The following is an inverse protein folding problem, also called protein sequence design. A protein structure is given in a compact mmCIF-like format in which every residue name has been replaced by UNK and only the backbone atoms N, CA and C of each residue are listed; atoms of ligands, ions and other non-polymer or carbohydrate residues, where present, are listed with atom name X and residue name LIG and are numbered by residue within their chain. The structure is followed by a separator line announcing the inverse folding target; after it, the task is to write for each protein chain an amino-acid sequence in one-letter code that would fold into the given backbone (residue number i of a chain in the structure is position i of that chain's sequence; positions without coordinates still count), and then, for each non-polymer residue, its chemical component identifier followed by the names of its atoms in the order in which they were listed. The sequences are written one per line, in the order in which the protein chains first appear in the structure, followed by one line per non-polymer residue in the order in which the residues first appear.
data_IF_760281699716
#
_entry.id   IF_760281699716
#
_cell.length_a   1.000
_cell.length_b   1.000
_cell.length_c   1.000
_cell.angle_alpha   90.00
_cell.angle_beta   90.00
_cell.angle_gamma   90.00
#
_symmetry.space_group_name_H-M   'P 1'
#
loop_
_entity.id
_entity.type
_entity.pdbx_description
1 polymer ?
#
# COMPACT_ATOMS: atom_id res chain seq x y z
N UNK A 1 12.73 5.55 -50.56
CA UNK A 1 11.82 5.30 -49.62
C UNK A 1 11.28 4.16 -48.53
N UNK A 2 12.85 3.92 -47.96
CA UNK A 2 13.49 3.60 -46.55
C UNK A 2 13.37 4.38 -45.64
N UNK A 3 14.09 5.59 -45.86
CA UNK A 3 14.18 6.56 -44.97
C UNK A 3 12.94 7.22 -44.32
N UNK A 4 11.48 7.52 -45.14
CA UNK A 4 9.96 7.95 -44.78
C UNK A 4 9.48 6.88 -43.61
N UNK A 5 9.68 5.85 -43.23
CA UNK A 5 9.22 5.52 -42.23
C UNK A 5 10.39 5.63 -40.32
N UNK A 6 10.96 5.91 -40.75
CA UNK A 6 12.14 6.25 -39.08
C UNK A 6 11.45 7.33 -39.03
N UNK A 7 10.88 8.22 -39.41
CA UNK A 7 10.14 9.21 -39.25
C UNK A 7 9.12 9.51 -38.58
N UNK A 8 8.23 8.88 -38.56
CA UNK A 8 6.98 8.43 -38.65
C UNK A 8 6.71 7.35 -36.97
N UNK A 9 7.50 6.88 -36.57
CA UNK A 9 7.79 6.32 -34.85
C UNK A 9 8.17 7.27 -33.93
N UNK A 10 8.69 8.18 -34.62
CA UNK A 10 9.20 9.00 -33.19
C UNK A 10 8.20 10.44 -33.21
N UNK A 11 7.32 10.27 -33.45
CA UNK A 11 5.57 10.87 -32.96
C UNK A 11 4.89 10.86 -32.02
N UNK A 12 5.05 8.82 -31.46
CA UNK A 12 4.37 8.57 -29.97
C UNK A 12 4.69 8.98 -29.35
N UNK A 13 4.41 10.24 -28.64
CA UNK A 13 4.76 10.72 -27.23
C UNK A 13 3.51 10.13 -26.29
N UNK A 14 4.38 9.07 -25.41
CA UNK A 14 3.86 8.48 -24.36
C UNK A 14 3.75 9.18 -23.19
N UNK A 15 2.66 9.38 -22.80
CA UNK A 15 2.53 10.06 -21.59
C UNK A 15 2.58 9.25 -20.66
N UNK A 16 3.91 9.15 -20.12
CA UNK A 16 4.57 8.36 -18.47
C UNK A 16 3.64 9.52 -17.95
N UNK A 17 2.34 8.46 -17.77
CA UNK A 17 1.18 8.76 -15.90
C UNK A 17 1.94 8.27 -15.11
N UNK A 18 2.52 9.38 -14.22
CA UNK A 18 3.09 8.85 -12.72
C UNK A 18 1.86 8.29 -12.13
N UNK A 19 2.12 6.86 -11.70
CA UNK A 19 1.14 6.59 -10.69
C UNK A 19 1.70 6.35 -9.37
N UNK A 20 1.08 6.85 -8.34
CA UNK A 20 0.67 7.07 -6.38
C UNK A 20 1.74 5.35 -6.38
N UNK A 21 2.48 5.08 -5.20
CA UNK A 21 3.41 4.72 -4.89
C UNK A 21 2.08 3.51 -4.22
N UNK A 22 2.17 1.95 -4.61
CA UNK A 22 1.89 0.45 -4.11
C UNK A 22 2.55 0.07 -3.91
N UNK A 23 1.48 -0.95 -2.74
CA UNK A 23 2.16 -2.54 -2.73
C UNK A 23 2.05 -3.81 -3.06
N UNK A 24 2.48 -4.64 -3.00
CA UNK A 24 1.55 -5.47 -3.40
C UNK A 24 1.13 -6.14 -2.26
N UNK A 25 1.68 -5.85 -0.83
CA UNK A 25 1.12 -6.31 0.54
C UNK A 25 0.01 -4.88 0.80
N UNK A 26 -0.65 -4.65 0.28
CA UNK A 26 -1.80 -3.50 0.69
C UNK A 26 -2.59 -3.50 2.11
N UNK A 27 -2.93 -4.76 2.11
CA UNK A 27 -3.61 -5.00 3.37
C UNK A 27 -2.78 -4.56 4.92
N UNK A 28 -1.44 -4.39 4.70
CA UNK A 28 -0.40 -4.31 5.70
C UNK A 28 -0.10 -2.84 5.50
N UNK A 29 -0.67 -2.16 4.55
CA UNK A 29 -0.56 -0.65 4.94
C UNK A 29 -2.22 0.05 4.88
N UNK A 30 -2.79 -0.08 5.94
CA UNK A 30 -4.20 0.29 5.80
C UNK A 30 -4.00 1.78 5.21
N UNK A 31 -3.44 2.66 6.60
CA UNK A 31 -3.61 3.59 5.89
C UNK A 31 -3.65 4.54 4.40
N UNK A 32 -2.62 3.88 3.63
CA UNK A 32 -2.77 3.70 2.09
C UNK A 32 -3.49 3.78 1.11
N UNK A 33 -4.25 2.21 1.83
CA UNK A 33 -5.64 1.65 1.41
C UNK A 33 -6.69 2.86 0.97
N UNK A 34 -6.72 3.37 2.70
CA UNK A 34 -8.03 4.30 2.99
C UNK A 34 -7.84 4.55 4.71
N UNK A 35 -7.55 6.01 4.71
CA UNK A 35 -7.45 6.71 5.57
C UNK A 35 -8.79 6.53 6.67
N UNK A 36 -10.08 5.68 6.65
CA UNK A 36 -11.03 5.51 7.19
C UNK A 36 -10.28 4.02 7.87
N UNK A 37 -9.22 3.12 7.29
CA UNK A 37 -8.96 2.52 8.17
C UNK A 37 -8.36 2.78 9.24
N UNK A 38 -8.12 3.66 10.04
CA UNK A 38 -7.21 4.37 10.88
C UNK A 38 -8.35 3.88 11.91
N UNK A 39 -7.39 2.90 12.84
CA UNK A 39 -8.38 2.48 14.55
C UNK A 39 -9.70 1.66 13.64
N UNK A 40 -9.75 1.17 12.98
CA UNK A 40 -11.12 0.26 12.20
C UNK A 40 -10.83 -1.09 12.95
N UNK A 41 -9.76 -1.49 12.87
CA UNK A 41 -8.88 -3.09 12.96
C UNK A 41 -8.37 -3.17 14.60
N UNK A 42 -7.94 -2.32 15.02
CA UNK A 42 -7.05 -2.42 16.22
C UNK A 42 -6.97 -1.30 17.08
N UNK A 43 -6.83 -1.10 18.15
CA UNK A 43 -6.84 -0.06 19.12
C UNK A 43 -5.27 0.78 19.16
N UNK A 44 -4.48 0.10 18.75
CA UNK A 44 -3.20 0.32 18.29
C UNK A 44 -2.57 -0.60 16.77
N UNK A 45 -2.23 0.47 15.87
CA UNK A 45 -1.49 -0.57 14.84
C UNK A 45 -0.31 0.21 14.36
N UNK A 46 0.94 -0.28 14.16
CA UNK A 46 2.15 0.53 13.69
C UNK A 46 2.48 -0.44 12.51
N UNK A 47 2.84 -0.41 11.39
CA UNK A 47 3.65 -1.05 10.47
C UNK A 47 4.27 -0.48 9.66
N UNK A 48 6.03 -1.42 9.65
CA UNK A 48 7.05 -0.99 8.86
C UNK A 48 6.77 -1.76 7.55
N UNK A 49 6.87 -0.99 6.36
CA UNK A 49 7.02 -1.64 5.11
C UNK A 49 7.99 -1.21 3.84
N UNK A 50 8.48 -2.15 3.36
CA UNK A 50 9.84 -1.90 2.32
C UNK A 50 9.65 -3.28 1.59
N UNK A 51 9.44 -2.11 -0.01
CA UNK A 51 9.33 -2.25 -1.29
C UNK A 51 10.52 -2.26 -2.28
N UNK A 52 11.02 -3.04 -3.18
CA UNK A 52 12.39 -2.66 -4.14
C UNK A 52 11.74 -3.26 -5.18
N UNK A 53 12.00 -2.59 -6.44
CA UNK A 53 10.73 -3.01 -7.62
C UNK A 53 11.72 -3.06 -8.59
N UNK A 54 12.02 -4.07 -10.00
CA UNK A 54 12.61 -3.85 -11.02
C UNK A 54 14.59 -3.62 -10.92
N UNK A 55 14.93 -4.48 -9.68
CA UNK A 55 16.48 -4.77 -9.39
C UNK A 55 17.06 -5.38 -10.61
N UNK A 56 16.32 -6.16 -11.56
CA UNK A 56 17.11 -6.55 -12.76
C UNK A 56 16.81 -5.99 -13.88
N UNK A 57 16.53 -4.51 -14.27
CA UNK A 57 15.78 -4.14 -15.53
C UNK A 57 16.80 -2.84 -15.30
N UNK A 58 16.97 -2.14 -14.54
CA UNK A 58 17.37 -0.55 -14.43
C UNK A 58 17.49 -0.44 -12.80
N UNK A 59 18.24 0.93 -12.65
CA UNK A 59 18.35 1.28 -11.43
C UNK A 59 16.95 0.95 -10.27
N UNK A 60 16.62 0.05 -9.03
CA UNK A 60 15.54 0.14 -8.69
C UNK A 60 14.83 0.71 -7.90
N UNK A 61 13.35 0.54 -8.18
CA UNK A 61 12.30 1.67 -7.32
C UNK A 61 12.32 0.94 -6.01
N UNK A 62 12.79 1.67 -4.81
CA UNK A 62 12.82 1.96 -3.74
C UNK A 62 11.80 2.06 -2.76
N UNK A 63 10.81 1.22 -2.32
CA UNK A 63 9.68 2.19 -1.50
C UNK A 63 9.79 2.10 -0.14
N UNK A 64 9.88 2.97 0.78
CA UNK A 64 9.35 2.46 2.27
C UNK A 64 8.42 3.57 3.35
N UNK A 65 7.60 2.59 3.81
CA UNK A 65 6.19 3.51 4.16
C UNK A 65 6.45 3.33 5.82
N UNK A 66 6.43 4.01 6.56
CA UNK A 66 5.52 3.32 7.89
C UNK A 66 4.27 4.21 8.71
N UNK A 67 4.23 3.31 9.16
CA UNK A 67 2.17 4.15 9.79
C UNK A 67 2.17 3.64 10.99
N UNK A 68 1.26 4.24 11.32
CA UNK A 68 0.88 4.08 12.84
C UNK A 68 -1.06 4.74 12.95
N UNK A 69 -1.43 3.71 13.74
CA UNK A 69 -3.07 4.42 13.83
C UNK A 69 -3.47 3.90 15.13
N UNK A 70 -4.39 4.61 15.51
CA UNK A 70 -4.99 4.50 17.26
C UNK A 70 -6.25 4.96 17.27
N UNK A 71 -7.17 4.05 17.94
CA UNK A 71 -8.49 4.45 18.51
C UNK A 71 -7.93 5.22 19.60
N UNK A 72 -8.88 6.53 19.41
CA UNK A 72 -9.05 7.33 20.94
C UNK A 72 -10.12 6.92 21.71
N UNK A 73 -9.50 6.66 22.66
CA UNK A 73 -10.43 6.30 24.08
C UNK A 73 -11.90 7.28 24.08
N UNK A 74 -12.92 6.74 24.03
CA UNK A 74 -14.39 8.03 24.44
C UNK A 74 -15.04 6.95 25.03
N UNK A 75 -15.73 7.74 25.77
CA UNK A 75 -17.12 7.39 27.45
C UNK A 75 -18.17 6.93 26.56
N UNK A 76 -18.08 7.37 24.70
CA UNK A 76 -19.17 6.67 24.17
C UNK A 76 -19.09 5.42 23.82
N UNK A 77 -20.63 4.72 23.73
CA UNK A 77 -21.03 3.45 23.60
C UNK A 77 -21.43 3.63 22.27
N UNK A 78 -21.88 4.57 21.51
CA UNK A 78 -22.29 5.26 20.06
C UNK A 78 -21.06 4.66 18.89
N UNK A 79 -19.77 5.13 19.52
CA UNK A 79 -18.64 5.56 18.45
C UNK A 79 -17.52 5.65 18.68
N UNK A 80 -16.55 6.09 18.46
CA UNK A 80 -15.06 6.46 19.03
C UNK A 80 -14.06 7.50 17.56
N UNK A 81 -13.61 8.06 17.88
CA UNK A 81 -12.34 8.50 16.93
C UNK A 81 -11.11 7.93 17.35
N UNK A 82 -10.74 8.12 15.80
CA UNK A 82 -8.97 7.58 15.40
C UNK A 82 -8.49 8.39 15.24
N UNK A 83 -7.05 8.54 15.16
CA UNK A 83 -6.20 8.70 14.17
C UNK A 83 -5.59 7.82 13.86
N UNK A 84 -4.43 8.59 12.74
CA UNK A 84 -3.41 7.76 11.85
C UNK A 84 -2.68 8.51 11.31
N UNK A 85 -1.30 8.80 11.12
CA UNK A 85 0.25 9.33 10.42
C UNK A 85 0.73 8.39 9.72
N UNK A 86 0.84 8.29 8.36
CA UNK A 86 1.20 7.31 7.64
C UNK A 86 2.62 8.76 6.57
N UNK A 87 3.74 7.94 6.84
CA UNK A 87 4.62 8.64 6.20
C UNK A 87 5.48 7.87 4.86
N UNK A 88 5.48 8.19 3.79
CA UNK A 88 6.31 7.16 2.62
C UNK A 88 7.54 8.19 2.21
N UNK A 89 8.40 7.12 1.83
CA UNK A 89 9.51 7.06 0.92
C UNK A 89 9.88 6.90 0.03
N UNK A 90 9.39 7.03 -1.27
CA UNK A 90 9.87 6.31 -2.80
C UNK A 90 11.04 7.30 -3.48
N UNK A 91 11.54 6.30 -3.81
CA UNK A 91 13.20 6.69 -4.65
C UNK A 91 12.90 5.74 -5.87
N UNK A 92 12.96 6.62 -6.79
CA UNK A 92 13.06 5.93 -8.28
C UNK A 92 13.89 6.48 -9.38
N UNK A 93 14.70 5.53 -9.89
CA UNK A 93 15.54 5.84 -11.12
C UNK A 93 16.96 6.41 -11.17
N UNK A 94 17.91 6.92 -12.07
CA UNK A 94 18.98 7.00 -11.84
C UNK A 94 19.14 8.75 -11.40
N UNK A 95 18.42 9.34 -11.74
CA UNK A 95 18.07 11.06 -11.20
C UNK A 95 17.52 10.85 -9.88
N UNK A 96 17.73 9.83 -8.52
CA UNK A 96 17.10 9.92 -7.54
C UNK A 96 16.05 10.76 -7.21
N UNK A 97 15.17 10.65 -8.61
CA UNK A 97 13.40 11.31 -8.17
C UNK A 97 13.19 10.57 -6.85
N UNK A 98 13.12 11.57 -5.99
CA UNK A 98 12.39 11.26 -4.43
C UNK A 98 10.94 11.85 -4.16
N UNK A 99 9.71 11.00 -3.67
CA UNK A 99 8.97 11.58 -3.09
C UNK A 99 8.79 10.97 -1.75
N UNK A 100 8.83 12.09 -1.04
CA UNK A 100 8.13 11.79 0.46
C UNK A 100 6.79 12.75 0.99
N UNK A 101 6.50 11.59 1.58
CA UNK A 101 4.82 11.97 1.34
C UNK A 101 4.41 11.50 2.96
N UNK A 102 4.02 12.74 3.98
CA UNK A 102 3.20 12.18 5.36
C UNK A 102 1.96 12.49 5.02
N UNK A 103 0.99 11.94 5.78
CA UNK A 103 -0.10 12.06 5.52
C UNK A 103 -0.95 11.81 7.53
N UNK A 104 -1.35 12.78 7.69
CA UNK A 104 -2.90 12.76 8.80
C UNK A 104 -3.91 12.17 8.39
N UNK A 105 -4.59 11.28 9.42
CA UNK A 105 -5.92 11.01 9.12
C UNK A 105 -6.58 11.02 10.01
N UNK A 106 -7.80 11.24 10.70
CA UNK A 106 -8.63 11.76 11.10
C UNK A 106 -10.32 11.38 11.08
N UNK A 107 -10.14 10.13 11.64
CA UNK A 107 -11.59 9.11 11.54
C UNK A 107 -12.60 9.25 12.14
N UNK A 108 -13.79 8.77 11.85
CA UNK A 108 -14.94 8.78 13.03
C UNK A 108 -15.81 7.51 12.65
N UNK A 109 -15.87 6.64 13.54
CA UNK A 109 -16.78 5.29 13.47
C UNK A 109 -18.20 5.26 14.57
N UNK A 110 -19.04 5.07 13.27
CA UNK A 110 -20.40 4.61 13.97
C UNK A 110 -20.83 3.32 14.68
N UNK A 111 -20.97 2.88 15.60
CA UNK A 111 -21.60 1.52 16.10
C UNK A 111 -22.97 1.31 15.46
N UNK A 112 -23.43 0.76 14.89
CA UNK A 112 -24.27 0.25 13.87
C UNK A 112 -25.14 -0.48 14.79
N UNK A 113 -24.33 -1.75 15.50
CA UNK A 113 -24.87 -3.06 15.85
C UNK A 113 -23.68 -3.11 16.94
N UNK A 114 -23.99 -4.70 17.62
CA UNK A 114 -22.30 -5.17 18.58
C UNK A 114 -21.58 -5.61 17.66
N UNK A 115 -21.96 -5.71 15.97
CA UNK A 115 -20.58 -6.79 14.86
C UNK A 115 -20.35 -5.54 14.03
N UNK A 116 -21.27 -4.58 13.51
CA UNK A 116 -21.11 -4.01 12.55
C UNK A 116 -20.71 -2.33 13.27
N UNK A 117 -19.38 -1.74 12.41
CA UNK A 117 -19.27 -0.53 12.22
C UNK A 117 -18.92 0.23 11.05
N UNK A 118 -19.93 1.80 10.79
CA UNK A 118 -19.24 2.22 9.93
C UNK A 118 -18.25 3.43 10.18
N UNK A 119 -16.73 3.93 9.33
CA UNK A 119 -16.17 4.61 9.20
C UNK A 119 -16.23 5.45 8.26
N UNK A 120 -15.40 6.93 8.44
CA UNK A 120 -15.43 8.12 7.68
C UNK A 120 -14.28 8.74 7.90
N UNK A 121 -13.46 9.20 6.92
CA UNK A 121 -11.99 9.75 7.44
C UNK A 121 -11.88 11.04 6.74
N UNK A 122 -11.14 11.66 7.03
CA UNK A 122 -10.05 12.79 6.26
C UNK A 122 -9.02 12.74 6.26
N UNK A 123 -8.49 12.89 5.31
CA UNK A 123 -6.75 13.02 5.36
C UNK A 123 -6.30 14.40 4.84
N UNK A 124 -5.57 14.72 5.47
CA UNK A 124 -4.26 15.82 5.34
C UNK A 124 -3.25 15.60 5.09
N UNK A 125 -2.20 15.65 3.99
CA UNK A 125 -1.38 15.17 3.25
C UNK A 125 -0.12 16.29 3.37
N UNK A 126 1.31 16.42 3.48
CA UNK A 126 2.18 17.07 2.76
C UNK A 126 3.06 16.24 1.99
N UNK A 127 3.31 16.48 0.63
CA UNK A 127 4.25 15.72 0.02
C UNK A 127 5.44 16.78 -0.49
N UNK A 128 6.55 16.02 -0.75
CA UNK A 128 7.81 16.48 -1.19
C UNK A 128 8.45 15.83 -2.29
N UNK A 129 8.71 16.64 -3.55
CA UNK A 129 9.39 15.65 -4.44
C UNK A 129 10.87 16.01 -4.99
N UNK A 130 11.93 15.38 -4.85
CA UNK A 130 12.80 15.78 -5.30
C UNK A 130 13.71 15.02 -6.56
N UNK A 131 14.38 15.86 -6.77
CA UNK A 131 15.15 15.17 -8.23
C UNK A 131 16.60 15.45 -8.03
N UNK A 132 17.84 14.75 -8.54
CA UNK A 132 18.48 15.19 -8.29
C UNK A 132 19.41 15.08 -9.96
N UNK A 133 19.69 16.56 -10.43
CA UNK A 133 20.17 16.29 -11.78
C UNK A 133 21.48 16.39 -11.86
N UNK A 134 22.02 16.52 -11.18
CA UNK A 134 23.67 16.04 -11.09
C UNK A 134 24.03 14.55 -11.21
N UNK A 135 23.65 13.96 -10.82
CA UNK A 135 23.58 12.37 -11.46
C UNK A 135 23.28 11.81 -12.80
N UNK A 136 22.71 13.18 -13.78
CA UNK A 136 22.39 12.69 -14.97
C UNK A 136 23.13 12.72 -16.08
N UNK A 137 23.17 12.14 -17.32
CA UNK A 137 24.36 12.20 -18.57
C UNK A 137 23.63 13.11 -19.48
N UNK A 138 24.02 14.00 -20.13
CA UNK A 138 23.27 14.90 -21.09
C UNK A 138 24.11 14.56 -22.54
N UNK A 139 23.39 14.48 -23.60
CA UNK A 139 24.36 14.14 -25.03
C UNK A 139 24.45 14.98 -25.68
N UNK A 140 24.73 16.28 -25.00
CA UNK A 140 25.07 17.79 -25.10
C UNK A 140 26.43 17.68 -24.32
N UNK A 141 26.31 16.79 -23.29
CA UNK A 141 27.61 17.09 -22.73
C UNK A 141 28.59 15.76 -23.39
N UNK A 142 28.28 15.08 -24.61
CA UNK A 142 29.01 14.47 -25.19
C UNK A 142 30.18 15.02 -26.02
N UNK A 143 31.43 15.17 -26.29
CA UNK A 143 32.30 15.60 -26.90
C UNK A 143 32.78 15.27 -27.97
N UNK A 144 32.27 14.13 -28.72
CA UNK A 144 32.29 13.03 -29.98
C UNK A 144 33.26 12.37 -29.90
N UNK A 145 33.98 11.82 -28.62
CA UNK A 145 34.54 10.87 -28.10
C UNK A 145 34.25 10.58 -26.79
N UNK A 146 34.34 11.05 -25.95
CA UNK A 146 33.43 10.58 -24.39
C UNK A 146 32.85 11.54 -23.68
N UNK A 147 32.12 11.66 -22.38
CA UNK A 147 31.31 12.48 -21.67
C UNK A 147 32.17 12.82 -21.13
N UNK A 148 31.88 14.30 -21.50
CA UNK A 148 32.47 15.53 -20.22
C UNK A 148 32.31 16.22 -19.83
N UNK A 149 31.67 16.08 -18.43
CA UNK A 149 30.75 16.81 -17.47
C UNK A 149 31.07 18.09 -17.03
N UNK A 150 32.32 18.76 -17.65
CA UNK A 150 32.11 20.73 -17.76
C UNK A 150 32.04 20.86 -18.82
N UNK A 151 31.39 20.43 -20.11
CA UNK A 151 30.18 20.86 -20.81
C UNK A 151 28.92 20.87 -20.53
N UNK A 152 27.93 22.11 -20.85
CA UNK A 152 26.91 22.78 -20.84
C UNK A 152 25.47 21.36 -20.66
N UNK A 153 24.89 21.20 -20.18
CA UNK A 153 23.81 20.61 -20.35
C UNK A 153 23.10 20.79 -21.37
N UNK A 154 22.72 22.10 -21.57
CA UNK A 154 21.75 23.16 -22.25
C UNK A 154 20.15 22.99 -21.93
N UNK A 155 20.36 22.03 -20.24
CA UNK A 155 19.25 21.36 -19.56
C UNK A 155 18.74 23.20 -18.65
N UNK A 156 17.76 23.55 -18.35
CA UNK A 156 17.66 24.61 -17.78
C UNK A 156 16.52 23.93 -16.64
N UNK A 157 17.14 23.57 -15.70
CA UNK A 157 16.10 23.10 -14.38
C UNK A 157 15.97 24.46 -13.52
N UNK A 158 14.52 24.90 -13.53
CA UNK A 158 14.28 26.01 -12.83
C UNK A 158 14.67 25.54 -11.20
N UNK A 159 14.08 24.34 -10.78
CA UNK A 159 13.71 23.77 -9.29
C UNK A 159 14.04 22.06 -9.12
N UNK A 160 14.87 22.09 -8.42
CA UNK A 160 15.27 20.26 -7.89
C UNK A 160 14.56 19.81 -6.52
N UNK A 161 13.16 20.72 -6.25
CA UNK A 161 12.68 20.26 -5.18
C UNK A 161 10.74 21.01 -5.69
N UNK A 162 9.82 20.36 -5.09
CA UNK A 162 8.86 20.74 -5.12
C UNK A 162 7.89 20.06 -3.46
N UNK A 163 7.29 21.02 -2.98
CA UNK A 163 6.17 20.77 -2.31
C UNK A 163 4.58 21.09 -2.30
N UNK A 164 3.87 20.47 -2.20
CA UNK A 164 2.37 20.35 -2.33
C UNK A 164 1.90 20.02 -0.96
N UNK A 165 0.49 20.26 -0.58
CA UNK A 165 -0.31 19.85 -0.15
C UNK A 165 -1.51 18.74 -0.57
N UNK A 166 -1.73 17.51 0.12
CA UNK A 166 -2.47 16.67 -0.23
C UNK A 166 -4.21 16.44 0.94
N UNK A 167 -4.99 16.27 0.11
CA UNK A 167 -6.51 15.90 1.17
C UNK A 167 -7.23 14.99 -0.32
N UNK A 168 -7.67 14.22 1.01
CA UNK A 168 -8.28 12.83 0.60
C UNK A 168 -9.66 12.79 2.08
N UNK A 169 -10.21 11.62 1.49
CA UNK A 169 -11.13 11.07 2.84
C UNK A 169 -11.70 9.65 2.10
N UNK A 170 -12.07 8.60 2.71
CA UNK A 170 -12.30 7.40 2.88
C UNK A 170 -13.72 7.46 3.82
N UNK A 171 -14.67 6.02 3.30
CA UNK A 171 -15.62 5.43 4.27
C UNK A 171 -15.26 3.86 3.71
N UNK A 172 -15.53 3.08 5.27
CA UNK A 172 -15.03 2.19 5.60
C UNK A 172 -16.50 1.28 6.85
N UNK A 173 -17.19 -0.13 6.37
CA UNK A 173 -17.58 -0.91 6.24
C UNK A 173 -17.16 -1.93 7.68
N UNK A 174 -17.24 -2.13 8.47
CA UNK A 174 -16.31 -3.45 9.08
C UNK A 174 -17.62 -4.09 9.85
N UNK A 175 -17.35 -5.73 9.81
CA UNK A 175 -18.14 -6.48 9.91
C UNK A 175 -17.59 -7.59 10.73
N UNK A 176 -17.91 -8.08 12.18
CA UNK A 176 -17.18 -9.13 12.77
C UNK A 176 -17.67 -9.61 13.53
N UNK A 177 -18.14 -10.89 13.20
CA UNK A 177 -18.45 -12.37 14.36
C UNK A 177 -17.41 -12.87 14.61
N UNK A 178 -17.36 -12.85 16.39
CA UNK A 178 -16.45 -14.07 17.04
C UNK A 178 -16.91 -15.86 16.65
N UNK A 179 -16.19 -16.36 17.05
CA UNK A 179 -16.02 -18.07 17.51
C UNK A 179 -17.28 -17.80 18.54
N UNK A 180 -18.01 -18.87 18.33
CA UNK A 180 -19.15 -18.95 18.67
C UNK A 180 -18.62 -20.13 19.92
N UNK A 181 -18.15 -21.32 19.98
CA UNK A 181 -17.51 -22.14 20.68
C UNK A 181 -15.75 -22.04 20.81
N UNK A 182 -15.89 -23.15 21.28
CA UNK A 182 -14.05 -23.23 22.15
C UNK A 182 -13.26 -24.07 20.78
N UNK A 183 -13.95 -25.02 19.93
CA UNK A 183 -13.47 -26.21 19.31
C UNK A 183 -13.75 -25.77 18.23
N UNK A 184 -14.81 -24.64 17.67
CA UNK A 184 -15.16 -24.38 16.19
C UNK A 184 -14.13 -23.28 15.75
N UNK A 185 -14.19 -22.99 14.47
CA UNK A 185 -13.65 -21.59 13.99
C UNK A 185 -14.95 -21.32 12.95
N UNK A 186 -15.63 -20.83 13.55
CA UNK A 186 -16.58 -19.99 13.06
C UNK A 186 -16.39 -18.69 12.96
N UNK A 187 -15.38 -18.30 13.09
CA UNK A 187 -15.06 -16.71 13.07
C UNK A 187 -15.33 -16.38 11.41
N UNK A 188 -16.45 -15.08 11.72
CA UNK A 188 -16.40 -14.40 10.17
C UNK A 188 -15.69 -13.04 10.25
N UNK A 189 -15.44 -12.15 9.46
CA UNK A 189 -15.07 -10.52 9.47
C UNK A 189 -15.46 -10.37 8.17
N UNK A 190 -15.83 -9.00 7.60
CA UNK A 190 -15.72 -8.10 6.75
C UNK A 190 -15.45 -6.82 6.94
N UNK A 191 -14.53 -6.38 5.89
CA UNK A 191 -14.28 -5.03 5.71
C UNK A 191 -14.09 -4.39 4.09
N UNK A 192 -15.49 -3.48 4.13
CA UNK A 192 -14.94 -2.83 2.90
C UNK A 192 -14.68 -1.46 3.02
N UNK A 193 -13.83 -0.75 2.18
CA UNK A 193 -14.23 0.43 1.78
C UNK A 193 -14.21 1.23 0.26
N UNK A 194 -14.23 2.61 0.77
CA UNK A 194 -13.75 3.24 -0.90
C UNK A 194 -13.13 4.42 -0.28
N UNK A 195 -12.35 4.89 -1.05
CA UNK A 195 -11.33 6.35 -0.91
C UNK A 195 -11.31 6.97 -1.87
N UNK A 196 -10.60 8.46 -1.52
CA UNK A 196 -10.39 9.06 -2.53
C UNK A 196 -9.47 10.46 -2.40
N UNK A 197 -7.79 9.70 -2.79
CA UNK A 197 -6.58 10.42 -2.43
C UNK A 197 -6.57 12.20 -3.70
N UNK A 198 -5.78 13.04 -3.35
CA UNK A 198 -6.19 14.20 -4.26
C UNK A 198 -6.92 14.84 -4.74
N UNK A 199 -7.77 14.45 -3.84
CA UNK A 199 -8.99 15.62 -3.91
C UNK A 199 -8.94 17.16 -4.23
N UNK A 200 -8.15 17.98 -4.06
CA UNK A 200 -7.29 18.99 -4.02
C UNK A 200 -6.01 19.37 -5.47
N UNK A 201 -6.06 17.93 -5.96
CA UNK A 201 -5.39 18.38 -7.12
C UNK A 201 -4.01 18.75 -7.25
N UNK A 202 -3.56 18.42 -6.41
CA UNK A 202 -2.00 19.47 -6.67
C UNK A 202 -1.12 19.55 -7.41
N UNK A 203 -0.53 20.50 -7.98
CA UNK A 203 0.76 20.75 -8.92
C UNK A 203 2.16 19.68 -8.95
N UNK A 204 2.86 18.86 -8.90
CA UNK A 204 3.85 18.03 -8.93
C UNK A 204 4.81 17.73 -9.54
N UNK A 205 4.83 19.37 -10.79
CA UNK A 205 5.73 19.23 -11.66
C UNK A 205 6.98 20.18 -11.52
N UNK A 206 8.25 19.91 -11.73
CA UNK A 206 9.50 20.27 -11.77
C UNK A 206 9.04 21.50 -12.83
N UNK A 207 8.28 21.46 -13.77
CA UNK A 207 8.94 22.12 -14.81
C UNK A 207 7.49 22.82 -14.73
N UNK A 208 6.47 22.26 -15.93
CA UNK A 208 4.86 22.86 -16.52
C UNK A 208 3.98 22.23 -14.80
N UNK A 209 3.01 22.83 -15.86
CA UNK A 209 1.64 22.56 -14.89
C UNK A 209 0.97 20.79 -14.64
N UNK A 210 1.77 20.28 -13.95
CA UNK A 210 1.22 19.26 -13.80
C UNK A 210 0.45 18.28 -13.12
N UNK A 211 -0.85 18.56 -12.73
CA UNK A 211 -1.58 18.31 -11.79
C UNK A 211 -2.02 16.34 -11.45
N UNK A 212 -1.65 16.09 -10.69
CA UNK A 212 -1.61 15.47 -9.65
C UNK A 212 -3.32 14.81 -9.73
N UNK A 213 -3.69 13.33 -10.50
CA UNK A 213 -4.81 12.76 -10.72
C UNK A 213 -4.88 12.10 -9.38
N UNK A 214 -6.53 12.71 -9.19
CA UNK A 214 -7.47 11.88 -8.17
C UNK A 214 -6.90 10.35 -8.15
N UNK A 215 -6.94 9.68 -7.14
CA UNK A 215 -6.92 8.39 -7.10
C UNK A 215 -8.37 7.69 -6.24
N UNK A 216 -8.99 7.14 -6.89
CA UNK A 216 -10.40 6.27 -6.43
C UNK A 216 -9.70 5.08 -6.38
N UNK A 217 -9.86 4.57 -4.74
CA UNK A 217 -9.90 2.99 -4.36
C UNK A 217 -10.79 2.59 -3.74
N UNK A 218 -10.95 1.24 -3.70
CA UNK A 218 -12.02 0.07 -3.04
C UNK A 218 -11.40 -1.05 -3.05
N UNK A 219 -11.94 -1.59 -1.85
CA UNK A 219 -11.68 -2.99 -1.35
C UNK A 219 -12.44 -3.49 -0.71
N UNK A 220 -12.50 -5.10 -0.84
CA UNK A 220 -13.27 -5.95 0.12
C UNK A 220 -12.43 -6.82 1.04
N UNK A 221 -12.66 -7.06 2.20
CA UNK A 221 -11.94 -8.51 2.73
C UNK A 221 -12.59 -9.00 3.16
N UNK A 222 -12.29 -10.55 2.84
CA UNK A 222 -13.39 -11.56 3.77
C UNK A 222 -12.54 -12.41 4.89
N UNK A 223 -12.73 -12.74 6.19
CA UNK A 223 -12.25 -13.62 6.56
C UNK A 223 -13.25 -14.40 7.31
N UNK A 224 -12.50 -15.61 6.68
CA UNK A 224 -14.08 -16.93 6.38
C UNK A 224 -13.18 -18.55 7.92
N UNK A 225 -13.41 -18.62 8.97
CA UNK A 225 -12.85 -19.58 9.36
C UNK A 225 -13.41 -20.88 8.71
N UNK A 226 -12.63 -22.13 8.48
CA UNK A 226 -13.75 -23.63 8.00
C UNK A 226 -13.75 -24.29 8.84
N UNK A 227 -14.92 -24.30 9.31
CA UNK A 227 -15.42 -24.91 10.36
C UNK A 227 -14.68 -25.35 11.59
N UNK A 228 -14.57 -26.65 12.09
CA UNK A 228 -13.25 -27.55 12.66
C UNK A 228 -12.55 -27.50 12.12
N UNK A 229 -11.70 -27.29 11.37
CA UNK A 229 -10.60 -26.79 10.99
C UNK A 229 -9.56 -25.70 11.63
N UNK A 230 -8.36 -25.69 11.53
CA UNK A 230 -7.08 -24.58 12.25
C UNK A 230 -7.03 -23.51 11.09
N UNK A 231 -7.92 -23.54 9.62
CA UNK A 231 -7.76 -23.06 8.93
C UNK A 231 -9.02 -21.90 8.74
N UNK A 232 -8.47 -21.00 8.29
CA UNK A 232 -8.92 -19.48 7.86
C UNK A 232 -8.75 -18.84 6.39
N UNK A 233 -9.63 -18.37 5.51
CA UNK A 233 -9.47 -18.21 4.28
C UNK A 233 -9.78 -16.64 4.19
N UNK A 234 -8.97 -16.16 3.79
CA UNK A 234 -9.04 -14.33 3.45
C UNK A 234 -9.23 -14.16 1.95
N UNK A 235 -10.48 -14.23 1.53
CA UNK A 235 -10.12 -13.66 0.45
C UNK A 235 -10.65 -11.98 0.07
N UNK A 236 -9.20 -11.67 -0.84
CA UNK A 236 -9.43 -10.11 -0.90
C UNK A 236 -9.88 -9.59 -2.49
N UNK A 237 -10.07 -8.70 -2.73
CA UNK A 237 -10.48 -7.75 -4.00
C UNK A 237 -9.82 -6.51 -3.70
N UNK A 238 -9.19 -6.09 -4.39
CA UNK A 238 -8.86 -4.45 -4.91
C UNK A 238 -8.99 -3.84 -5.68
N UNK A 239 -9.42 -2.41 -5.98
CA UNK A 239 -9.48 -1.85 -7.20
C UNK A 239 -8.80 -0.38 -6.94
N UNK A 240 -7.91 -0.01 -8.07
CA UNK A 240 -7.82 1.14 -7.88
C UNK A 240 -7.36 2.02 -9.09
N UNK A 241 -7.73 3.22 -9.46
CA UNK A 241 -7.41 3.70 -10.49
C UNK A 241 -7.07 5.16 -9.91
N UNK A 242 -6.64 5.50 -11.08
CA UNK A 242 -5.80 7.18 -10.92
C UNK A 242 -5.19 7.67 -12.50
N UNK A 243 -6.29 8.62 -12.75
CA UNK A 243 -6.06 8.91 -14.32
C UNK A 243 -6.56 7.84 -15.00
N UNK A 244 -5.49 7.52 -16.34
CA UNK A 244 -6.16 6.25 -16.96
C UNK A 244 -5.40 4.64 -16.30
N UNK A 245 -4.55 5.08 -15.30
CA UNK A 245 -3.85 4.17 -14.43
C UNK A 245 -5.11 3.34 -14.03
N UNK A 246 -4.95 1.77 -14.03
CA UNK A 246 -5.96 0.84 -13.77
C UNK A 246 -5.36 -0.02 -12.92
N UNK A 247 -5.33 -0.50 -11.45
CA UNK A 247 -5.17 -1.33 -10.98
C UNK A 247 -5.79 -2.52 -10.25
N UNK A 248 -6.10 -3.71 -10.67
CA UNK A 248 -7.01 -4.97 -9.97
C UNK A 248 -6.40 -6.06 -9.21
N UNK A 249 -6.36 -6.25 -7.70
CA UNK A 249 -5.55 -7.02 -7.58
C UNK A 249 -6.72 -7.93 -6.53
N UNK A 250 -6.45 -9.05 -7.05
CA UNK A 250 -7.47 -10.31 -6.44
C UNK A 250 -6.61 -11.37 -6.08
N UNK A 251 -6.65 -11.99 -4.76
CA UNK A 251 -6.30 -13.16 -4.34
C UNK A 251 -7.09 -13.43 -2.76
N UNK A 252 -6.38 -14.25 -1.99
CA UNK A 252 -6.29 -14.88 -0.74
C UNK A 252 -5.45 -15.50 0.06
N UNK A 253 -5.23 -15.14 1.22
CA UNK A 253 -4.50 -15.63 2.26
C UNK A 253 -5.25 -17.26 2.67
N UNK A 254 -4.80 -17.92 2.94
CA UNK A 254 -4.98 -18.87 4.37
C UNK A 254 -4.32 -19.38 5.50
N UNK A 255 -4.39 -19.43 5.84
CA UNK A 255 -3.97 -18.53 7.49
C UNK A 255 -4.42 -20.02 8.24
N UNK A 256 -3.22 -20.70 8.76
CA UNK A 256 -3.34 -22.03 9.52
C UNK A 256 -2.77 -21.74 11.17
N UNK A 257 -3.91 -21.50 12.01
CA UNK A 257 -3.25 -22.13 13.64
C UNK A 257 -2.20 -22.71 14.07
N UNK A 258 -0.95 -22.07 14.13
CA UNK A 258 -0.43 -23.18 14.63
C UNK A 258 -0.13 -23.43 16.16
N UNK A 259 -0.40 -22.48 16.58
CA UNK A 259 -0.81 -22.44 18.31
C UNK A 259 -2.07 -21.58 18.65
N UNK A 260 -3.01 -22.24 19.54
CA UNK A 260 -3.70 -21.63 20.53
C UNK A 260 -3.17 -20.74 21.39
N UNK A 261 -4.15 -19.56 21.74
CA UNK A 261 -3.51 -19.05 23.09
C UNK A 261 -4.50 -19.68 24.45
N UNK A 262 -3.50 -19.49 24.97
CA UNK A 262 -4.18 -20.50 26.68
C UNK A 262 -5.21 -19.37 27.22
N UNK A 263 -6.02 -20.09 27.38
CA UNK A 263 -6.78 -19.06 28.36
C UNK A 263 -6.98 -18.62 29.75
N UNK A 264 -6.18 -19.36 30.10
CA UNK A 264 -6.13 -19.56 31.67
C UNK A 264 -4.43 -18.97 32.21
N UNK A 265 -3.43 -19.39 32.33
CA UNK A 265 -2.23 -19.29 32.16
C UNK A 265 -1.42 -18.06 31.33
N UNK A 266 -1.96 -17.65 30.42
CA UNK A 266 -1.25 -16.59 29.06
C UNK A 266 0.04 -17.67 28.94
N UNK A 267 0.38 -18.38 29.17
CA UNK A 267 1.96 -19.29 28.52
C UNK A 267 1.98 -19.44 27.46
N UNK A 268 1.03 -19.72 26.62
CA UNK A 268 0.81 -20.38 25.15
C UNK A 268 0.32 -18.75 24.80
N UNK A 269 1.40 -18.02 23.26
CA UNK A 269 1.03 -17.05 22.46
C UNK A 269 0.54 -17.16 21.72
N UNK A 270 -0.84 -17.17 21.50
CA UNK A 270 -1.05 -17.89 19.87
C UNK A 270 -0.34 -17.34 18.79
N UNK A 271 0.02 -18.16 17.82
CA UNK A 271 0.75 -18.36 16.55
C UNK A 271 0.15 -18.31 15.01
N UNK A 272 -0.33 -18.26 13.89
CA UNK A 272 -0.12 -18.38 13.00
C UNK A 272 1.09 -18.05 11.75
N UNK A 273 0.76 -18.95 10.69
CA UNK A 273 1.14 -18.96 9.56
C UNK A 273 -0.14 -18.81 8.42
N UNK A 274 0.42 -18.15 7.58
CA UNK A 274 -0.33 -17.54 5.95
C UNK A 274 0.52 -17.82 5.07
N UNK A 275 0.04 -18.19 4.27
CA UNK A 275 0.16 -18.50 2.82
C UNK A 275 -0.65 -17.59 1.81
N UNK A 276 -0.30 -16.64 0.99
CA UNK A 276 -1.11 -15.99 0.36
C UNK A 276 -0.56 -15.75 -1.31
N UNK A 277 -1.78 -16.20 -2.03
CA UNK A 277 -1.77 -16.02 -4.11
C UNK A 277 -2.29 -15.08 -4.08
N UNK A 278 -2.18 -14.30 -5.08
CA UNK A 278 -2.74 -12.94 -5.65
C UNK A 278 -2.29 -12.91 -6.87
N UNK A 279 -3.32 -12.49 -7.53
CA UNK A 279 -3.20 -12.01 -8.86
C UNK A 279 -3.39 -10.30 -9.24
N UNK A 280 -2.48 -9.70 -9.87
CA UNK A 280 -2.59 -8.24 -9.55
C UNK A 280 -2.62 -8.44 -11.82
N UNK A 281 -3.56 -8.00 -12.20
CA UNK A 281 -4.76 -7.67 -13.21
C UNK A 281 -2.97 -7.29 -14.33
N UNK A 282 -3.12 -8.00 -15.27
CA UNK A 282 -1.83 -7.47 -16.47
C UNK A 282 -0.97 -7.20 -16.14
N UNK A 283 -0.39 -7.52 -14.65
CA UNK A 283 0.79 -7.02 -14.29
C UNK A 283 2.13 -8.55 -13.47
N UNK A 284 1.68 -9.23 -12.22
CA UNK A 284 2.09 -9.86 -11.74
C UNK A 284 1.43 -10.96 -11.04
N UNK A 285 2.20 -11.82 -10.51
CA UNK A 285 1.01 -13.01 -9.80
C UNK A 285 2.43 -12.67 -8.55
N UNK A 286 1.76 -12.87 -7.41
CA UNK A 286 2.26 -12.61 -6.21
C UNK A 286 1.99 -13.63 -5.11
N UNK A 287 3.71 -14.23 -4.79
CA UNK A 287 3.10 -14.80 -3.62
C UNK A 287 3.67 -13.99 -2.01
N UNK A 288 2.72 -14.68 -1.57
CA UNK A 288 2.74 -14.11 0.18
C UNK A 288 3.05 -14.75 0.92
N UNK A 289 3.90 -14.80 2.08
CA UNK A 289 3.94 -15.88 3.36
C UNK A 289 3.88 -14.53 4.78
N UNK A 290 3.46 -14.79 5.77
CA UNK A 290 3.28 -14.11 7.13
C UNK A 290 3.48 -14.75 8.37
N UNK A 291 4.07 -14.63 9.00
CA UNK A 291 3.83 -15.14 10.60
C UNK A 291 3.36 -14.23 11.13
N UNK A 292 2.73 -15.21 12.22
CA UNK A 292 2.16 -13.83 13.25
C UNK A 292 1.93 -14.38 14.58
N UNK A 293 2.57 -14.25 15.68
CA UNK A 293 2.94 -14.58 16.93
C UNK A 293 2.25 -13.03 17.63
N UNK A 294 1.16 -13.44 18.48
CA UNK A 294 0.98 -12.45 19.72
C UNK A 294 0.44 -11.67 19.06
N UNK A 295 0.95 -10.28 19.27
CA UNK A 295 0.78 -8.94 19.19
C UNK A 295 1.80 -8.46 17.49
N UNK A 296 2.42 -9.46 17.19
CA UNK A 296 3.69 -9.25 15.95
C UNK A 296 2.93 -10.05 14.83
N UNK A 297 3.14 -9.40 13.92
CA UNK A 297 3.15 -9.93 12.39
C UNK A 297 4.67 -9.43 11.73
N UNK A 298 5.48 -10.76 10.87
CA UNK A 298 6.02 -9.86 9.98
C UNK A 298 5.79 -11.10 8.74
N UNK A 299 5.77 -10.77 7.78
CA UNK A 299 5.70 -11.29 6.42
C UNK A 299 7.01 -10.58 5.26
N UNK A 300 6.79 -11.78 4.15
CA UNK A 300 7.02 -11.17 2.76
C UNK A 300 6.63 -11.57 1.89
N UNK A 301 6.57 -10.86 0.34
CA UNK A 301 6.02 -11.05 -0.98
C UNK A 301 6.74 -10.87 -2.19
N UNK A 302 6.68 -11.96 -2.91
CA UNK A 302 7.55 -11.58 -4.00
C UNK A 302 6.45 -11.78 -5.29
N UNK A 303 6.59 -10.68 -6.03
CA UNK A 303 5.67 -10.38 -7.21
C UNK A 303 6.68 -11.38 -8.56
N UNK A 304 5.88 -12.08 -8.83
CA UNK A 304 6.06 -12.51 -10.39
C UNK A 304 5.57 -11.86 -11.96
N UNK A 305 6.54 -11.37 -12.54
CA UNK A 305 5.98 -10.48 -13.54
C UNK A 305 5.75 -11.21 -14.62
N UNK A 306 3.93 -10.96 -14.93
CA UNK A 306 3.16 -11.37 -16.15
C UNK A 306 3.07 -10.96 -17.24
N UNK A 307 3.35 -9.77 -17.27
CA UNK A 307 3.69 -8.45 -18.05
C UNK A 307 4.34 -7.93 -19.39
N UNK A 308 4.44 -7.25 -20.32
CA UNK A 308 5.02 -6.90 -21.29
C UNK A 308 6.24 -6.69 -20.83
N UNK A 309 6.48 -6.36 -19.55
CA UNK A 309 8.10 -6.74 -19.25
C UNK A 309 8.72 -7.52 -18.46
N UNK A 310 8.20 -8.98 -19.34
CA UNK A 310 8.41 -10.44 -19.04
C UNK A 310 9.76 -10.62 -19.66
N UNK A 311 9.91 -10.03 -20.90
CA UNK A 311 11.38 -10.54 -21.92
C UNK A 311 12.58 -9.65 -21.07
N UNK A 312 12.12 -8.28 -20.49
CA UNK A 312 13.74 -7.97 -19.72
C UNK A 312 13.54 -7.79 -18.50
N UNK A 313 12.79 -8.05 -17.28
CA UNK A 313 12.66 -8.94 -16.39
C UNK A 313 12.99 -10.14 -16.15
N UNK A 314 12.56 -10.82 -17.08
CA UNK A 314 13.15 -12.52 -16.62
C UNK A 314 12.08 -13.05 -15.81
N UNK A 315 11.00 -12.41 -15.55
CA UNK A 315 9.87 -12.68 -14.01
C UNK A 315 9.88 -12.02 -13.55
N UNK A 316 11.15 -11.45 -12.96
CA UNK A 316 11.58 -10.38 -11.58
C UNK A 316 10.77 -9.65 -11.44
N UNK A 317 9.50 -9.21 -11.11
CA UNK A 317 8.82 -8.24 -10.34
C UNK A 317 9.65 -7.22 -9.18
N UNK A 318 8.80 -7.35 -8.11
CA UNK A 318 9.67 -7.01 -6.83
C UNK A 318 8.60 -7.53 -5.52
N UNK A 319 10.49 -7.33 -4.42
CA UNK A 319 9.82 -7.63 -3.36
C UNK A 319 9.80 -6.87 -2.29
N UNK A 320 8.81 -7.58 -1.41
CA UNK A 320 8.74 -6.62 -0.39
C UNK A 320 8.66 -7.50 0.97
N UNK A 321 8.76 -6.57 2.33
CA UNK A 321 8.74 -7.12 3.60
C UNK A 321 8.21 -5.93 4.24
N UNK A 322 7.48 -6.88 5.24
CA UNK A 322 6.86 -6.14 6.34
C UNK A 322 7.35 -6.65 7.40
N UNK A 323 6.83 -5.41 8.69
CA UNK A 323 6.48 -6.08 10.35
C UNK A 323 5.61 -4.89 10.90
N UNK A 324 4.63 -5.66 11.25
CA UNK A 324 3.48 -4.97 12.10
C UNK A 324 3.17 -5.18 13.42
N UNK A 325 2.94 -4.74 14.19
CA UNK A 325 2.57 -4.60 15.90
C UNK A 325 0.59 -4.10 15.81
N UNK A 326 0.12 -4.70 16.38
CA UNK A 326 -1.26 -4.75 16.77
C UNK A 326 -1.83 -4.98 17.93
N UNK A 327 -2.77 -4.06 18.68
CA UNK A 327 -3.24 -4.11 20.03
C UNK A 327 -4.89 -4.09 20.26
N UNK A 328 -5.45 -4.52 20.72
CA UNK A 328 -4.91 -5.95 21.19
C UNK A 328 -4.89 -6.81 19.70
N UNK A 329 -4.25 -8.15 20.34
CA UNK A 329 -3.39 -8.94 19.52
C UNK A 329 -4.78 -9.36 19.02
N UNK A 330 -4.75 -9.92 17.18
CA UNK A 330 -5.45 -10.16 16.77
C UNK A 330 -6.15 -11.56 17.07
N UNK A 331 -5.61 -12.51 17.81
CA UNK A 331 -6.04 -13.32 18.65
C UNK A 331 -7.12 -13.11 19.94
N UNK A 332 -6.66 -12.14 20.23
CA UNK A 332 -7.62 -11.74 21.33
C UNK A 332 -9.16 -10.53 21.05
N UNK A 333 -9.46 -10.65 20.17
CA UNK A 333 -10.32 -9.32 19.44
C UNK A 333 -11.84 -10.36 19.84
N UNK A 334 -11.35 -11.82 19.77
CA UNK A 334 -13.16 -12.47 20.37
C UNK A 334 -13.42 -11.95 21.87
N UNK A 335 -12.25 -11.35 22.57
CA UNK A 335 -12.84 -11.55 24.53
C UNK A 335 -13.00 -9.69 24.80
N UNK A 336 -12.96 -8.98 24.12
CA UNK A 336 -12.37 -7.63 24.17
C UNK A 336 -13.94 -6.72 24.33
N UNK A 337 -15.32 -7.50 24.20
CA UNK A 337 -16.25 -6.97 23.49
C UNK A 337 -17.75 -7.07 23.89
N UNK A 338 -17.99 -7.74 25.57
CA UNK A 338 -19.03 -7.39 26.47
C UNK A 338 -19.22 -5.84 26.83
#
# INVERSE_FOLDING_TARGET
MKKLYIALLLGVGFNALAQDIHFSQMLQSPLALNPALAGANADINAVIIYRSQWSSVASPYKTAAVSYDMKIKSKSTKGFFAAGLNFFNDQAGDANLATNLVNLSVAYHVKLDARSTLGGALLGGFGQRTIDFSSLQWGSQYDGFSYNGSLNSGENFARSKYSYLDVGTGVVYTYRKSEKYITGNDQKAFNAGLSVYHLNRPNVSFVDNDKLKMRISAFGTFLIGLGNSRISAVPTLFFNQQGSQQEILAGSYFKYLLKEQSKYTNANMAASLAVGLFYRNKDALIAKLMLEKSNWAAGVAYDINTSSLTPVSKGRGGFEIFIRFLTPSPFNQSKSRI
#
